data_IF_926938058879
#
_entry.id   IF_926938058879
#
_cell.length_a   1.000
_cell.length_b   1.000
_cell.length_c   1.000
_cell.angle_alpha   90.00
_cell.angle_beta   90.00
_cell.angle_gamma   90.00
#
_symmetry.space_group_name_H-M   'P 1'
#
loop_
_entity.id
_entity.type
_entity.pdbx_description
1 polymer ?
#
# COMPACT_ATOMS: atom_id res chain seq x y z
N UNK A 1 -21.63 5.48 -16.29
CA UNK A 1 -21.63 4.58 -15.67
C UNK A 1 -20.22 4.87 -14.81
N UNK A 2 -20.48 4.19 -13.79
CA UNK A 2 -19.52 4.85 -12.80
C UNK A 2 -18.51 3.69 -13.12
N UNK A 3 -17.60 3.75 -13.22
CA UNK A 3 -16.07 3.27 -13.54
C UNK A 3 -15.77 2.29 -12.20
N UNK A 4 -16.32 1.15 -11.65
CA UNK A 4 -16.11 0.73 -10.39
C UNK A 4 -15.02 -0.15 -10.46
N UNK A 5 -13.65 0.46 -10.03
CA UNK A 5 -12.46 0.19 -9.77
C UNK A 5 -12.47 -1.62 -9.43
N UNK A 6 -11.61 -2.48 -10.38
CA UNK A 6 -11.02 -3.66 -10.22
C UNK A 6 -9.76 -3.49 -10.23
N UNK A 7 -9.39 -3.80 -8.92
CA UNK A 7 -8.31 -4.28 -8.73
C UNK A 7 -7.33 -5.31 -9.83
N UNK A 8 -6.64 -4.93 -10.73
CA UNK A 8 -6.67 -5.87 -12.06
C UNK A 8 -5.80 -6.83 -11.78
N UNK A 9 -5.31 -6.60 -10.57
CA UNK A 9 -4.12 -8.41 -10.31
C UNK A 9 -4.62 -8.32 -9.20
N UNK A 10 -5.65 -8.98 -8.20
CA UNK A 10 -4.67 -10.01 -7.12
C UNK A 10 -3.67 -9.96 -7.50
N UNK A 11 -2.13 -10.42 -6.51
CA UNK A 11 -1.38 -11.23 -6.76
C UNK A 11 -1.47 -12.88 -6.52
N UNK A 12 -2.63 -13.34 -7.84
CA UNK A 12 -3.31 -14.44 -7.90
C UNK A 12 -2.36 -15.16 -8.35
N UNK A 13 -0.84 -14.51 -9.51
CA UNK A 13 -0.15 -15.71 -9.80
C UNK A 13 1.23 -15.29 -9.38
N UNK A 14 2.24 -15.78 -8.62
CA UNK A 14 3.67 -16.18 -8.35
C UNK A 14 3.61 -17.11 -7.19
N UNK A 15 3.13 -18.25 -7.18
CA UNK A 15 3.70 -19.42 -6.47
C UNK A 15 5.23 -19.73 -6.99
N UNK A 16 6.18 -19.15 -6.66
CA UNK A 16 7.61 -19.49 -7.44
C UNK A 16 8.30 -17.86 -7.79
N UNK A 17 8.29 -16.81 -6.95
CA UNK A 17 9.13 -15.70 -7.30
C UNK A 17 10.33 -16.23 -6.68
N UNK A 18 11.62 -15.86 -7.42
CA UNK A 18 13.02 -16.27 -7.15
C UNK A 18 13.38 -14.63 -6.36
N UNK A 19 14.61 -14.96 -5.49
CA UNK A 19 15.23 -13.60 -5.21
C UNK A 19 15.31 -12.76 -5.78
N UNK A 20 15.66 -13.07 -7.25
CA UNK A 20 15.89 -11.74 -8.10
C UNK A 20 14.58 -10.73 -8.65
N UNK A 21 13.54 -11.49 -8.91
CA UNK A 21 12.34 -11.16 -9.11
C UNK A 21 11.77 -10.36 -8.18
N UNK A 22 11.92 -10.58 -6.91
CA UNK A 22 11.82 -9.83 -5.76
C UNK A 22 12.17 -8.29 -5.86
N UNK A 23 13.46 -8.32 -6.20
CA UNK A 23 14.40 -7.18 -5.69
C UNK A 23 14.09 -6.21 -6.95
N UNK A 24 13.68 -7.28 -8.32
CA UNK A 24 12.73 -6.28 -9.48
C UNK A 24 11.51 -5.69 -9.00
N UNK A 25 10.81 -6.23 -8.85
CA UNK A 25 9.64 -6.22 -7.46
C UNK A 25 9.93 -4.69 -6.82
N UNK A 26 10.80 -4.72 -5.81
CA UNK A 26 11.17 -3.74 -5.17
C UNK A 26 11.62 -2.36 -6.19
N UNK A 27 12.41 -2.26 -6.94
CA UNK A 27 12.91 -1.86 -7.86
C UNK A 27 11.62 -0.86 -8.49
N UNK A 28 10.79 -1.81 -9.22
CA UNK A 28 9.33 -1.23 -9.67
C UNK A 28 8.17 -0.10 -8.26
N UNK A 29 8.51 -0.84 -7.43
CA UNK A 29 7.88 -0.02 -6.33
C UNK A 29 8.75 1.33 -5.81
N UNK A 30 9.34 1.10 -5.88
CA UNK A 30 10.31 2.46 -5.78
C UNK A 30 9.98 3.91 -7.17
N UNK A 31 9.92 3.12 -8.31
CA UNK A 31 9.74 4.14 -9.55
C UNK A 31 8.19 4.30 -9.30
N UNK A 32 7.20 3.17 -9.13
CA UNK A 32 5.82 3.58 -8.77
C UNK A 32 5.49 5.10 -7.75
N UNK A 33 5.90 4.64 -6.68
CA UNK A 33 5.77 5.13 -5.22
C UNK A 33 6.74 7.18 -5.39
N UNK A 34 7.52 6.93 -6.31
CA UNK A 34 8.77 7.97 -6.29
C UNK A 34 8.09 9.10 -6.59
N UNK A 35 6.72 9.00 -7.36
CA UNK A 35 5.50 10.16 -7.52
C UNK A 35 4.38 9.43 -7.82
N UNK A 36 3.03 9.25 -7.25
CA UNK A 36 1.92 9.11 -7.51
C UNK A 36 1.37 10.06 -7.72
N UNK A 37 1.77 11.53 -7.70
CA UNK A 37 1.23 12.86 -8.30
C UNK A 37 0.63 13.44 -7.29
N UNK A 38 0.64 13.68 -6.03
CA UNK A 38 0.29 13.72 -5.33
C UNK A 38 1.30 14.15 -3.92
N UNK A 39 2.04 15.44 -3.26
CA UNK A 39 2.93 15.73 -2.49
C UNK A 39 2.44 15.08 -0.88
N UNK A 40 1.37 15.35 -0.38
CA UNK A 40 1.48 13.86 0.59
C UNK A 40 1.36 12.29 0.69
N UNK A 41 1.12 12.09 -0.52
CA UNK A 41 1.42 10.26 -0.68
C UNK A 41 2.31 10.36 -1.40
N UNK A 42 3.09 11.07 -2.15
CA UNK A 42 5.17 11.15 -2.28
C UNK A 42 5.32 10.83 -0.83
N UNK A 43 5.42 11.96 -0.13
CA UNK A 43 5.65 11.52 0.91
C UNK A 43 5.63 10.85 2.39
N UNK A 44 4.20 9.98 1.83
CA UNK A 44 4.12 8.91 2.89
C UNK A 44 4.63 7.89 2.84
N UNK A 45 4.71 7.43 1.30
CA UNK A 45 5.14 6.20 0.40
C UNK A 45 6.82 6.11 0.76
N UNK A 46 7.23 7.57 -0.06
CA UNK A 46 8.78 7.86 0.10
C UNK A 46 9.79 7.51 1.09
N UNK A 47 8.42 8.11 2.58
CA UNK A 47 9.48 7.89 3.84
C UNK A 47 9.28 6.00 4.27
N UNK A 48 8.44 5.62 3.73
CA UNK A 48 8.32 4.33 4.39
C UNK A 48 9.00 3.49 3.55
N UNK A 49 8.74 3.67 2.51
CA UNK A 49 9.87 2.82 1.43
C UNK A 49 11.43 2.90 1.75
N UNK A 50 11.93 4.20 1.72
CA UNK A 50 13.24 4.89 2.59
C UNK A 50 13.79 4.02 3.65
N UNK A 51 12.87 3.73 4.73
CA UNK A 51 12.77 3.53 6.19
C UNK A 51 12.97 1.73 5.94
N UNK A 52 12.02 0.86 4.98
CA UNK A 52 11.62 -0.16 5.27
C UNK A 52 12.10 -0.93 4.45
N UNK A 53 12.67 -0.50 3.01
CA UNK A 53 12.81 -1.35 2.25
C UNK A 53 13.75 -2.66 1.65
N UNK A 54 14.80 -2.52 2.82
CA UNK A 54 15.83 -3.27 2.77
C UNK A 54 15.60 -4.45 3.86
N UNK A 55 14.10 -4.05 4.69
CA UNK A 55 14.16 -5.05 6.02
C UNK A 55 12.74 -5.52 5.10
N UNK A 56 11.64 -4.68 4.52
CA UNK A 56 10.13 -5.30 4.78
C UNK A 56 10.42 -6.97 3.62
N UNK A 57 9.85 -8.18 4.28
CA UNK A 57 9.37 -9.33 3.77
C UNK A 57 8.95 -9.14 2.50
N UNK A 58 8.95 -10.33 1.62
CA UNK A 58 8.19 -10.79 0.55
C UNK A 58 6.70 -10.66 0.27
N UNK A 59 6.08 -10.56 1.47
CA UNK A 59 4.73 -10.02 1.72
C UNK A 59 4.22 -9.22 1.85
N UNK A 60 4.96 -8.44 2.50
CA UNK A 60 4.64 -7.07 2.69
C UNK A 60 5.26 -6.52 1.04
N UNK A 61 6.07 -6.78 0.71
CA UNK A 61 6.50 -6.12 -1.18
C UNK A 61 5.35 -6.97 -1.54
N UNK A 62 4.63 -7.77 -1.59
CA UNK A 62 3.35 -8.03 -2.36
C UNK A 62 2.06 -7.04 -2.14
N UNK A 63 1.72 -6.96 -0.91
CA UNK A 63 1.15 -6.09 -0.36
C UNK A 63 0.67 -5.31 -0.85
N UNK A 64 2.06 -4.15 -0.76
CA UNK A 64 2.55 -2.82 -1.57
C UNK A 64 2.40 -2.62 -2.94
N UNK A 65 2.71 -3.86 -3.64
CA UNK A 65 2.71 -3.76 -5.36
C UNK A 65 1.35 -3.56 -5.07
N UNK A 66 0.48 -4.70 -4.57
CA UNK A 66 -1.00 -4.38 -4.84
C UNK A 66 -2.03 -2.86 -4.31
N UNK A 67 -0.98 -2.28 -3.91
CA UNK A 67 -1.41 -0.73 -3.13
C UNK A 67 -1.43 -0.13 -5.27
N UNK A 68 -0.25 -0.47 -6.02
CA UNK A 68 0.07 0.24 -7.14
C UNK A 68 -0.81 1.01 -8.12
N UNK A 69 -1.97 0.15 -7.62
CA UNK A 69 -3.33 0.01 -8.73
C UNK A 69 -4.14 0.91 -8.56
N UNK A 70 -3.85 1.26 -6.96
CA UNK A 70 -5.20 1.95 -6.55
C UNK A 70 -4.64 3.66 -6.93
N UNK A 71 -6.07 4.04 -7.81
CA UNK A 71 -5.75 5.67 -8.62
C UNK A 71 -4.99 6.77 -7.03
N UNK A 72 -4.51 7.70 -7.25
CA UNK A 72 -4.07 8.84 -6.06
C UNK A 72 -4.85 8.92 -5.38
N UNK A 73 -6.32 9.50 -6.66
CA UNK A 73 -7.30 10.08 -5.54
C UNK A 73 -7.95 9.12 -4.13
N UNK A 74 -8.31 7.63 -4.60
CA UNK A 74 -8.78 6.89 -3.84
C UNK A 74 -7.83 6.73 -2.52
N UNK A 75 -6.31 6.62 -3.13
CA UNK A 75 -4.95 6.25 -2.31
C UNK A 75 -5.37 7.47 -1.09
N UNK A 76 -5.39 8.61 -1.84
CA UNK A 76 -5.14 9.50 -0.74
C UNK A 76 -7.13 9.42 0.22
N UNK A 77 -8.06 9.52 0.25
CA UNK A 77 -9.04 8.85 0.37
C UNK A 77 -8.97 7.74 1.74
N UNK A 78 -8.38 6.98 1.39
CA UNK A 78 -8.21 5.60 2.27
C UNK A 78 -7.39 6.40 3.17
N UNK A 79 -5.88 7.16 2.72
CA UNK A 79 -4.81 7.57 4.25
C UNK A 79 -5.39 8.58 5.03
N UNK A 80 -6.51 9.48 4.55
CA UNK A 80 -7.24 10.74 5.16
C UNK A 80 -8.11 9.86 5.98
N UNK A 81 -8.93 8.52 5.92
CA UNK A 81 -9.92 7.97 6.17
C UNK A 81 -9.25 6.86 7.67
N UNK A 82 -7.80 6.49 7.68
CA UNK A 82 -6.91 5.57 8.28
C UNK A 82 -6.28 6.01 8.98
N UNK A 83 -5.92 7.81 8.91
CA UNK A 83 -5.16 8.91 10.18
C UNK A 83 -5.80 9.28 11.06
N UNK A 84 -7.35 9.11 11.12
CA UNK A 84 -8.07 9.05 12.30
C UNK A 84 -8.16 7.78 13.16
N UNK A 85 -7.51 7.72 14.24
CA UNK A 85 -6.71 7.08 14.96
C UNK A 85 -8.17 6.03 15.59
N UNK A 86 -9.59 6.33 15.36
CA UNK A 86 -10.73 5.73 16.31
C UNK A 86 -11.47 5.03 14.50
N UNK A 87 -10.99 5.28 13.37
CA UNK A 87 -11.33 4.71 12.74
C UNK A 87 -10.51 3.23 12.36
N UNK A 88 -11.25 2.34 12.61
CA UNK A 88 -10.67 0.79 12.33
C UNK A 88 -11.18 0.05 11.35
N UNK A 89 -12.32 0.48 11.15
CA UNK A 89 -12.89 -0.21 9.70
C UNK A 89 -12.35 -0.61 8.25
N UNK A 90 -12.17 -2.01 8.29
CA UNK A 90 -12.09 -2.13 6.81
C UNK A 90 -12.93 -2.66 6.14
N UNK A 91 -14.42 -1.95 5.91
CA UNK A 91 -15.23 -1.70 5.24
C UNK A 91 -14.91 -1.27 3.77
N UNK A 92 -14.31 0.34 4.25
CA UNK A 92 -13.96 0.93 3.13
C UNK A 92 -12.88 0.54 2.53
N UNK A 93 -12.12 -0.51 3.05
CA UNK A 93 -10.90 -1.56 1.88
C UNK A 93 -11.76 -2.34 1.31
N UNK A 94 -12.81 -2.84 1.63
CA UNK A 94 -13.51 -4.25 0.98
C UNK A 94 -14.28 -3.32 0.03
N UNK A 95 -15.20 -2.35 -0.08
CA UNK A 95 -15.74 -1.96 -1.02
C UNK A 95 -14.87 -1.54 -2.13
N UNK A 96 -13.79 -0.61 -1.85
CA UNK A 96 -12.99 -0.16 -2.75
C UNK A 96 -11.71 -1.29 -3.96
N UNK A 97 -11.25 -2.18 -2.73
CA UNK A 97 -10.85 -3.53 -3.21
C UNK A 97 -11.16 -4.30 -4.06
N UNK A 98 -12.55 -4.75 -3.54
CA UNK A 98 -14.06 -5.32 -4.38
C UNK A 98 -13.14 -6.93 -4.44
N UNK A 99 -11.94 -7.22 -3.32
CA UNK A 99 -11.55 -8.72 -3.06
C UNK A 99 -12.11 -9.17 -2.06
N UNK A 100 -13.10 -10.35 -2.09
CA UNK A 100 -13.52 -11.38 -1.13
C UNK A 100 -12.77 -12.13 -0.04
N UNK A 101 -11.38 -11.66 0.05
CA UNK A 101 -10.31 -12.60 0.53
C UNK A 101 -10.43 -12.16 2.16
N UNK A 102 -10.56 -12.11 3.40
CA UNK A 102 -10.63 -11.47 4.19
C UNK A 102 -9.47 -11.28 4.69
N UNK A 103 -8.59 -12.08 4.58
CA UNK A 103 -6.79 -12.04 5.05
C UNK A 103 -6.35 -10.88 3.93
N UNK A 104 -6.76 -10.72 3.04
CA UNK A 104 -5.86 -9.88 2.23
C UNK A 104 -6.62 -8.19 2.81
N UNK A 105 -7.40 -8.24 2.93
CA UNK A 105 -8.37 -7.56 3.25
C UNK A 105 -7.47 -6.74 4.58
N UNK A 106 -7.08 -7.55 5.43
CA UNK A 106 -6.66 -7.19 6.52
C UNK A 106 -5.40 -7.10 6.66
N UNK A 107 -4.54 -8.00 6.09
CA UNK A 107 -3.56 -7.52 5.66
C UNK A 107 -3.16 -6.63 5.05
N UNK A 108 -4.06 -6.18 4.10
CA UNK A 108 -3.39 -4.40 3.43
C UNK A 108 -4.07 -3.39 4.37
N UNK A 109 -4.87 -3.53 5.29
CA UNK A 109 -5.20 -2.55 6.27
C UNK A 109 -4.11 -2.54 7.19
N UNK A 110 -3.37 -3.52 7.82
CA UNK A 110 -2.47 -3.61 8.37
C UNK A 110 -1.74 -2.55 8.21
N UNK A 111 -1.11 -2.93 6.46
CA UNK A 111 -0.19 -2.64 5.79
C UNK A 111 -0.49 -0.64 5.79
N UNK A 112 -0.93 -0.06 5.15
CA UNK A 112 -1.96 0.86 5.73
C UNK A 112 -1.93 1.80 7.21
N UNK A 113 -2.09 1.20 7.80
CA UNK A 113 -1.85 1.56 9.47
C UNK A 113 -0.21 1.64 9.79
N UNK A 114 0.57 0.61 8.88
CA UNK A 114 1.87 0.31 9.65
C UNK A 114 2.75 1.80 8.76
N UNK A 115 2.24 2.12 7.41
CA UNK A 115 2.56 2.92 6.31
C UNK A 115 2.25 4.53 7.52
N UNK A 116 1.11 4.55 7.84
CA UNK A 116 0.75 6.26 8.73
C UNK A 116 1.62 6.27 9.72
N UNK A 117 2.10 5.14 10.57
CA UNK A 117 2.65 4.72 11.97
C UNK A 117 3.87 4.98 11.77
N UNK A 118 4.40 4.94 10.32
CA UNK A 118 6.05 4.99 10.29
C UNK A 118 6.19 6.72 10.23
N UNK A 119 5.42 7.10 9.54
CA UNK A 119 5.51 8.25 9.31
C UNK A 119 5.45 9.53 10.43
N UNK A 120 4.19 9.27 11.44
CA UNK A 120 4.21 9.71 13.20
C UNK A 120 5.25 9.99 13.41
N UNK A 121 6.39 8.04 13.49
CA UNK A 121 7.70 8.06 14.20
C UNK A 121 8.34 9.73 13.55
N UNK A 122 8.70 9.64 12.15
CA UNK A 122 9.36 10.35 11.30
C UNK A 122 9.60 11.70 11.55
N UNK A 123 7.82 12.38 12.05
CA UNK A 123 7.41 13.74 12.28
C UNK A 123 8.33 13.93 13.43
N UNK A 124 8.32 13.27 14.59
CA UNK A 124 8.12 12.94 16.37
C UNK A 124 9.51 12.75 16.41
N UNK A 125 10.27 12.85 15.72
CA UNK A 125 11.73 12.22 15.51
C UNK A 125 12.76 13.34 15.20
N UNK A 126 11.96 14.69 14.33
CA UNK A 126 12.69 15.98 13.90
C UNK A 126 12.58 17.70 14.87
#
# INVERSE_FOLDING_TARGET
MRKYFTFLREFSTLKNMDPEDFNMLRKKLRCKFKSVGMLELDTLFNNYLNANMNIIDNEKVKLLYNLMDIDTTNMLKLFYFYSNKENKSVDKLTNLMNVKDKKVIQDTFNLLIDILNNNQKYVSSQ
#
